data_IF_905323349216
#
_entry.id   IF_905323349216
#
_cell.length_a   1.000
_cell.length_b   1.000
_cell.length_c   1.000
_cell.angle_alpha   90.00
_cell.angle_beta   90.00
_cell.angle_gamma   90.00
#
_symmetry.space_group_name_H-M   'P 1'
#
loop_
_entity.id
_entity.type
_entity.pdbx_description
1 polymer ?
#
# COMPACT_ATOMS: atom_id res chain seq x y z
N UNK A 1 -1.36 11.63 -0.97
CA UNK A 1 -2.53 11.60 -1.44
C UNK A 1 -3.28 10.19 -0.59
N UNK A 2 -4.12 10.30 -0.41
CA UNK A 2 -5.14 8.97 0.34
C UNK A 2 -5.85 8.38 -0.83
N UNK A 3 -5.91 6.97 -0.74
CA UNK A 3 -6.48 6.10 -1.61
C UNK A 3 -7.52 5.41 -1.11
N UNK A 4 -8.49 4.53 -1.03
CA UNK A 4 -9.07 3.18 -0.53
C UNK A 4 -8.00 1.90 -0.36
N UNK A 5 -7.92 1.64 1.01
CA UNK A 5 -7.03 0.67 1.05
C UNK A 5 -6.77 -0.49 0.23
N UNK A 6 -8.61 -1.11 0.59
CA UNK A 6 -8.57 -2.74 -0.49
C UNK A 6 -8.01 -2.54 -1.76
N UNK A 7 -8.54 -0.89 -2.70
CA UNK A 7 -8.40 -1.26 -4.27
C UNK A 7 -6.72 -0.56 -4.72
N UNK A 8 -5.84 -0.11 -3.84
CA UNK A 8 -4.67 -0.10 -3.76
C UNK A 8 -3.91 -1.76 -3.82
N UNK A 9 -4.43 -2.48 -2.79
CA UNK A 9 -3.80 -3.31 -2.21
C UNK A 9 -4.08 -4.32 -3.55
N UNK A 10 -4.94 -4.83 -3.78
CA UNK A 10 -4.83 -5.55 -4.80
C UNK A 10 -4.53 -5.45 -5.94
N UNK A 11 -4.01 -3.78 -6.45
CA UNK A 11 -3.80 -3.76 -7.72
C UNK A 11 -1.99 -3.98 -7.44
N UNK A 12 -1.47 -3.77 -6.61
CA UNK A 12 0.02 -3.69 -5.95
C UNK A 12 0.36 -5.23 -5.75
N UNK A 13 -0.52 -6.11 -5.74
CA UNK A 13 -0.92 -7.78 -5.47
C UNK A 13 -0.26 -8.17 -3.87
N UNK A 14 -0.79 -7.17 -3.28
CA UNK A 14 -0.91 -7.58 -1.52
C UNK A 14 -1.95 -7.47 -1.07
N UNK A 15 -2.08 -8.94 -0.16
CA UNK A 15 -3.63 -8.69 0.48
C UNK A 15 -3.88 -7.54 1.03
N UNK A 16 -5.28 -6.81 1.41
CA UNK A 16 -6.17 -5.84 1.97
C UNK A 16 -5.49 -6.14 3.61
N UNK A 17 -5.54 -7.28 3.75
CA UNK A 17 -5.44 -7.45 5.51
C UNK A 17 -3.75 -7.13 5.97
N UNK A 18 -2.79 -7.99 5.00
CA UNK A 18 -1.55 -7.48 4.75
C UNK A 18 -1.12 -5.99 4.89
N UNK A 19 -2.45 -4.98 4.38
CA UNK A 19 -1.37 -3.47 3.87
C UNK A 19 -2.65 -3.12 5.22
N UNK A 20 -3.42 -3.65 5.52
CA UNK A 20 -4.16 -2.98 7.27
C UNK A 20 -3.19 -3.40 8.22
N UNK A 21 -2.70 -4.53 8.60
CA UNK A 21 -1.52 -4.95 9.42
C UNK A 21 -0.24 -3.74 9.43
N UNK A 22 0.20 -3.33 8.49
CA UNK A 22 1.00 -3.03 7.95
C UNK A 22 1.02 -1.12 8.53
N UNK A 23 -0.81 -0.67 8.31
CA UNK A 23 -0.82 0.71 8.76
C UNK A 23 -1.10 0.38 10.33
N UNK A 24 -1.61 -0.49 10.68
CA UNK A 24 -1.88 -0.63 12.35
C UNK A 24 -0.44 -0.80 13.09
N UNK A 25 0.69 -1.14 12.31
CA UNK A 25 1.94 -1.72 12.99
C UNK A 25 3.07 -0.09 13.14
N UNK A 26 2.64 1.28 12.16
CA UNK A 26 2.74 2.44 11.47
C UNK A 26 4.06 2.54 10.45
N UNK A 27 4.04 0.85 9.53
CA UNK A 27 4.81 0.55 8.47
C UNK A 27 4.31 1.92 7.75
N UNK A 28 2.84 2.28 6.92
CA UNK A 28 2.50 2.61 6.00
C UNK A 28 1.31 3.54 7.07
N UNK A 29 1.57 5.26 6.47
CA UNK A 29 0.31 5.75 6.91
C UNK A 29 -0.75 5.50 6.30
N UNK A 30 -1.76 5.17 6.89
CA UNK A 30 -3.17 5.29 6.53
C UNK A 30 -4.29 5.05 8.14
N UNK A 31 -5.34 4.72 7.77
CA UNK A 31 -6.36 4.38 8.58
C UNK A 31 -6.92 3.30 8.24
N UNK A 32 -7.44 2.47 9.06
CA UNK A 32 -8.02 1.56 9.42
C UNK A 32 -8.86 0.81 10.38
N UNK A 33 -10.31 1.92 10.16
CA UNK A 33 -11.44 1.70 11.29
C UNK A 33 -11.92 0.04 11.33
N UNK A 34 -11.83 -0.29 13.14
CA UNK A 34 -11.56 -1.58 13.44
C UNK A 34 -11.22 -2.62 13.18
N UNK A 35 -9.39 -2.36 12.49
CA UNK A 35 -8.91 -3.11 11.98
C UNK A 35 -9.67 -3.94 10.37
N UNK A 36 -10.79 -3.35 10.28
CA UNK A 36 -11.48 -3.74 9.06
C UNK A 36 -10.88 -2.88 7.33
N UNK A 37 -9.97 -3.67 7.09
CA UNK A 37 -9.50 -2.84 5.53
C UNK A 37 -10.26 -2.72 4.20
N UNK A 38 -11.47 -3.14 4.50
CA UNK A 38 -13.04 -3.41 3.95
C UNK A 38 -13.51 -1.88 4.00
N UNK A 39 -13.63 -1.33 5.26
CA UNK A 39 -13.87 -0.46 5.32
C UNK A 39 -14.04 0.65 4.27
N UNK A 40 -15.32 1.54 4.41
CA UNK A 40 -15.70 2.68 3.64
C UNK A 40 -14.66 3.45 3.75
N UNK A 41 -14.31 4.01 5.57
CA UNK A 41 -13.48 4.77 5.68
C UNK A 41 -11.68 3.97 5.90
N UNK A 42 -11.28 3.17 5.35
CA UNK A 42 -10.07 2.29 5.05
C UNK A 42 -9.28 3.17 4.24
N UNK A 43 -7.77 3.38 4.20
CA UNK A 43 -7.24 4.55 3.26
C UNK A 43 -5.78 4.31 3.63
N UNK A 44 -5.11 4.31 2.77
CA UNK A 44 -3.33 4.68 2.68
C UNK A 44 -2.84 5.67 1.82
N UNK A 45 -2.16 6.58 2.57
CA UNK A 45 -1.14 7.14 2.12
C UNK A 45 -0.32 7.05 0.71
N UNK A 46 -0.52 7.31 -0.75
CA UNK A 46 0.16 6.54 -1.56
C UNK A 46 1.84 7.19 -1.76
N UNK A 47 1.96 8.32 -0.67
CA UNK A 47 3.56 8.44 -1.13
C UNK A 47 4.14 7.70 0.20
N UNK A 48 3.64 7.40 1.20
CA UNK A 48 4.35 6.50 2.14
C UNK A 48 4.28 4.91 1.96
N UNK A 49 3.14 4.28 1.38
CA UNK A 49 3.23 3.49 0.39
C UNK A 49 4.49 3.24 -0.37
N UNK A 50 4.32 4.71 -1.13
CA UNK A 50 5.63 4.23 -2.25
C UNK A 50 6.90 4.05 -2.14
N UNK A 51 6.91 4.66 -0.42
CA UNK A 51 8.21 4.65 0.28
C UNK A 51 8.59 3.40 0.66
N UNK A 52 7.28 2.86 1.40
CA UNK A 52 7.49 1.28 1.88
C UNK A 52 8.12 0.39 0.90
N UNK A 53 7.09 0.54 -0.35
CA UNK A 53 7.69 -0.42 -1.39
C UNK A 53 9.23 -0.25 -2.06
N UNK A 54 9.57 0.73 -1.94
CA UNK A 54 10.94 1.29 -2.36
C UNK A 54 11.50 0.90 -1.52
N UNK A 55 11.59 1.11 0.03
CA UNK A 55 12.52 0.47 0.95
C UNK A 55 12.60 -1.44 0.83
N UNK A 56 11.20 -2.04 1.09
CA UNK A 56 11.34 -3.49 0.48
C UNK A 56 12.44 -3.78 -0.39
N UNK A 57 12.60 -2.82 -1.40
CA UNK A 57 13.12 -3.55 -2.79
C UNK A 57 14.74 -3.25 -2.58
N UNK A 58 14.81 -2.29 -2.32
CA UNK A 58 16.36 -1.84 -1.91
C UNK A 58 16.96 -3.10 -0.03
N UNK A 59 16.18 -3.49 0.15
CA UNK A 59 16.58 -4.79 1.03
C UNK A 59 16.10 -6.10 0.34
N UNK A 60 16.09 -5.95 -0.70
CA UNK A 60 15.99 -7.47 -1.59
C UNK A 60 15.17 -8.09 -1.26
N UNK A 61 13.87 -8.02 -0.47
CA UNK A 61 13.20 -8.36 0.01
C UNK A 61 11.75 -8.15 -0.47
N UNK A 62 11.44 -7.97 -1.87
CA UNK A 62 10.95 -7.30 -2.85
C UNK A 62 11.71 -7.72 -4.47
N UNK A 63 10.85 -9.05 -5.31
CA UNK A 63 11.60 -9.11 -6.50
C UNK A 63 11.37 -7.75 -7.47
N UNK A 64 12.06 -7.72 -8.46
CA UNK A 64 12.27 -6.49 -9.49
C UNK A 64 10.80 -6.71 -10.12
N UNK A 65 10.48 -7.64 -10.69
CA UNK A 65 8.89 -7.49 -11.51
C UNK A 65 8.08 -7.10 -10.20
N UNK A 66 7.80 -7.53 -9.30
CA UNK A 66 6.64 -7.01 -8.05
C UNK A 66 6.74 -5.45 -8.02
N UNK A 67 7.92 -5.31 -7.62
CA UNK A 67 8.45 -3.91 -7.04
C UNK A 67 8.57 -2.72 -8.30
N UNK A 68 8.52 -3.47 -9.80
CA UNK A 68 8.11 -3.15 -11.15
C UNK A 68 6.11 -2.53 -11.19
N UNK A 69 5.77 -3.83 -10.77
CA UNK A 69 4.03 -3.82 -10.45
C UNK A 69 3.43 -2.64 -9.89
N UNK A 70 4.27 -2.74 -8.70
CA UNK A 70 3.74 -2.10 -7.26
C UNK A 70 3.86 -0.38 -7.27
N UNK A 71 4.95 0.02 -7.72
CA UNK A 71 5.57 1.03 -8.08
C UNK A 71 4.49 2.01 -9.42
N UNK A 72 4.45 1.21 -10.48
CA UNK A 72 3.56 1.38 -11.78
C UNK A 72 2.33 2.11 -11.34
N UNK A 73 1.32 0.98 -9.99
CA UNK A 73 0.07 1.30 -9.59
C UNK A 73 -0.14 2.36 -9.02
N UNK A 74 1.12 2.60 -8.02
CA UNK A 74 0.65 3.36 -7.11
C UNK A 74 1.50 4.62 -7.91
N UNK A 75 2.13 5.09 -8.75
CA UNK A 75 2.69 6.36 -9.84
C UNK A 75 1.27 6.71 -10.57
N UNK A 76 0.53 5.78 -10.72
CA UNK A 76 -0.94 6.00 -11.88
C UNK A 76 -1.73 6.62 -10.87
N UNK A 77 -1.76 6.03 -9.44
CA UNK A 77 -2.59 6.41 -8.68
C UNK A 77 -2.49 8.21 -8.27
N UNK A 78 -1.19 8.28 -8.11
CA UNK A 78 -0.44 9.31 -7.77
C UNK A 78 -0.77 10.69 -8.20
N UNK A 79 -1.31 9.92 -10.29
CA UNK A 79 -1.14 11.22 -11.31
C UNK A 79 -2.93 11.16 -11.84
N UNK A 80 -3.64 10.55 -11.08
CA UNK A 80 -4.90 10.70 -11.02
C UNK A 80 -5.77 11.92 -10.30
#
# INVERSE_FOLDING_TARGET
MKTALHQIAYQIGMHPTEMARLVQEGEITGEVPGGNPQSREAWVDLHSLRNFIQWRHDQKRLEEAMYLKAIRHIDRALRG
#
